data_IF_439808176095
#
_entry.id   IF_439808176095
#
_cell.length_a   1.000
_cell.length_b   1.000
_cell.length_c   1.000
_cell.angle_alpha   90.00
_cell.angle_beta   90.00
_cell.angle_gamma   90.00
#
_symmetry.space_group_name_H-M   'P 1'
#
loop_
_entity.id
_entity.type
_entity.pdbx_description
1 polymer ?
#
# COMPACT_ATOMS: atom_id res chain seq x y z
N UNK A 1 -11.64 7.00 -16.46
CA UNK A 1 -10.50 6.62 -16.75
C UNK A 1 -9.43 6.41 -15.57
N UNK A 2 -8.71 5.04 -15.65
CA UNK A 2 -8.00 4.52 -14.75
C UNK A 2 -6.43 4.74 -15.39
N UNK A 3 -6.13 6.04 -14.75
CA UNK A 3 -4.32 6.70 -15.14
C UNK A 3 -3.25 5.01 -14.50
N UNK A 4 -3.73 4.45 -13.49
CA UNK A 4 -2.79 3.17 -12.65
C UNK A 4 -2.87 2.05 -13.45
N UNK A 5 -2.99 2.45 -15.00
CA UNK A 5 -3.19 0.78 -15.42
C UNK A 5 -2.10 1.13 -16.64
N UNK A 6 -1.83 2.01 -17.10
CA UNK A 6 -0.81 2.21 -17.99
C UNK A 6 0.42 2.70 -17.75
N UNK A 7 1.68 2.01 -17.80
CA UNK A 7 2.85 2.78 -17.26
C UNK A 7 2.90 4.11 -17.62
N UNK A 8 3.29 4.58 -18.98
CA UNK A 8 3.34 5.57 -20.06
C UNK A 8 3.03 6.70 -19.66
N UNK A 9 1.23 6.41 -19.47
CA UNK A 9 0.11 7.13 -18.84
C UNK A 9 0.70 7.78 -17.66
N UNK A 10 1.35 7.00 -16.99
CA UNK A 10 1.64 6.86 -14.88
C UNK A 10 2.97 7.99 -15.47
N UNK A 11 3.64 7.53 -16.11
CA UNK A 11 4.72 8.00 -16.20
C UNK A 11 4.58 9.67 -16.87
N UNK A 12 3.96 9.76 -17.79
CA UNK A 12 3.88 11.37 -18.10
C UNK A 12 2.76 12.50 -17.28
N UNK A 13 2.09 11.94 -16.66
CA UNK A 13 1.00 12.14 -15.53
C UNK A 13 2.05 12.71 -14.52
N UNK A 14 2.76 11.48 -13.78
CA UNK A 14 3.95 12.10 -12.52
C UNK A 14 4.52 13.44 -12.89
N UNK A 15 5.13 13.17 -14.20
CA UNK A 15 6.21 14.28 -14.77
C UNK A 15 5.46 15.92 -14.84
N UNK A 16 3.93 15.87 -15.10
CA UNK A 16 4.02 17.48 -15.64
C UNK A 16 3.31 17.65 -13.90
N UNK A 17 2.99 16.53 -12.93
CA UNK A 17 2.51 17.14 -11.79
C UNK A 17 3.45 17.41 -10.75
N UNK A 18 5.14 16.70 -11.05
CA UNK A 18 6.28 16.76 -10.71
C UNK A 18 6.59 18.52 -11.09
N UNK A 19 6.55 18.43 -12.35
CA UNK A 19 6.75 20.26 -12.96
C UNK A 19 6.25 21.28 -12.48
N UNK A 20 4.95 21.20 -11.50
CA UNK A 20 4.58 22.05 -11.26
C UNK A 20 4.17 21.79 -9.53
N UNK A 21 5.06 20.47 -8.97
CA UNK A 21 5.12 20.81 -7.14
C UNK A 21 5.80 21.04 -6.47
N UNK A 22 5.48 21.97 -5.40
CA UNK A 22 6.74 22.25 -4.69
C UNK A 22 6.85 21.93 -3.14
N UNK A 23 6.69 20.78 -3.20
CA UNK A 23 6.56 19.71 -2.18
C UNK A 23 7.21 18.75 -3.19
N UNK A 24 6.89 17.34 -2.08
CA UNK A 24 7.33 15.85 -2.23
C UNK A 24 6.26 15.13 -2.92
N UNK A 25 6.03 14.06 -3.60
CA UNK A 25 5.19 14.33 -4.75
C UNK A 25 5.47 12.37 -4.49
N UNK A 26 4.39 11.95 -3.64
CA UNK A 26 3.98 10.68 -3.42
C UNK A 26 2.79 10.12 -4.74
N UNK A 27 2.78 9.33 -5.46
CA UNK A 27 2.40 7.89 -5.87
C UNK A 27 1.64 6.91 -5.53
N UNK A 28 -0.03 6.97 -5.33
CA UNK A 28 -0.81 5.67 -4.89
C UNK A 28 -0.87 4.57 -5.90
N UNK A 29 0.09 3.68 -5.71
CA UNK A 29 -0.57 2.71 -6.84
C UNK A 29 -1.27 1.68 -6.78
N UNK A 30 -2.44 1.43 -8.00
CA UNK A 30 -3.63 0.66 -7.50
C UNK A 30 -3.13 -0.87 -8.37
N UNK A 31 -3.19 -2.05 -7.61
CA UNK A 31 -2.91 -3.18 -7.33
C UNK A 31 -3.40 -3.97 -8.65
N UNK A 32 -4.92 -3.19 -9.20
CA UNK A 32 -5.18 -3.75 -10.34
C UNK A 32 -4.51 -3.74 -11.27
N UNK A 33 -3.30 -4.33 -11.69
CA UNK A 33 -2.71 -4.62 -12.82
C UNK A 33 -1.68 -6.14 -13.21
N UNK A 34 -1.62 -6.28 -14.24
CA UNK A 34 -0.77 -7.89 -14.40
C UNK A 34 0.97 -7.24 -13.97
N UNK A 35 1.29 -6.80 -13.81
CA UNK A 35 2.97 -6.17 -13.87
C UNK A 35 3.21 -4.73 -12.79
N UNK A 36 2.74 -4.55 -11.40
CA UNK A 36 3.33 -4.10 -10.20
C UNK A 36 4.26 -3.31 -10.64
N UNK A 37 5.59 -3.49 -10.91
CA UNK A 37 6.49 -3.21 -11.01
C UNK A 37 6.88 -2.15 -12.40
N UNK A 38 6.38 -2.67 -13.14
CA UNK A 38 6.59 -2.08 -14.23
C UNK A 38 5.78 -0.66 -14.10
N UNK A 39 4.63 -0.54 -13.71
CA UNK A 39 4.21 0.39 -13.21
C UNK A 39 4.55 1.39 -12.21
N UNK A 40 5.49 1.02 -11.16
CA UNK A 40 6.62 1.46 -10.22
C UNK A 40 7.68 2.32 -10.98
N UNK A 41 8.59 1.51 -11.58
CA UNK A 41 9.60 2.02 -12.55
C UNK A 41 8.99 3.35 -13.17
N UNK A 42 7.94 2.94 -13.79
CA UNK A 42 7.49 4.01 -14.91
C UNK A 42 7.28 5.29 -14.01
N UNK A 43 6.63 5.34 -12.62
CA UNK A 43 6.54 6.28 -12.01
C UNK A 43 7.30 7.27 -11.35
N UNK A 44 8.25 6.33 -11.03
CA UNK A 44 9.82 6.30 -10.51
C UNK A 44 10.44 7.54 -11.63
N UNK A 45 10.46 7.12 -12.91
CA UNK A 45 11.30 7.47 -13.84
C UNK A 45 10.84 9.01 -14.13
N UNK A 46 9.34 9.04 -14.07
CA UNK A 46 7.97 10.03 -14.06
C UNK A 46 8.82 11.06 -12.79
N UNK A 47 9.38 10.93 -11.94
CA UNK A 47 10.13 11.70 -11.01
C UNK A 47 9.61 11.99 -9.57
N UNK A 48 8.33 10.83 -9.46
CA UNK A 48 7.76 10.77 -7.69
C UNK A 48 9.02 10.28 -6.98
N UNK A 49 8.86 11.34 -5.79
CA UNK A 49 9.54 11.51 -4.59
C UNK A 49 9.38 9.92 -3.99
N UNK A 50 8.16 9.38 -4.08
CA UNK A 50 7.56 7.73 -3.04
C UNK A 50 6.97 7.66 -3.52
N UNK A 51 6.76 6.32 -3.05
CA UNK A 51 5.14 5.39 -3.39
C UNK A 51 4.66 5.52 -2.38
N UNK A 52 2.89 5.03 -2.71
CA UNK A 52 1.87 4.58 -1.61
C UNK A 52 2.02 3.66 -2.33
N UNK A 53 1.49 2.23 -1.86
CA UNK A 53 0.98 1.22 -2.58
C UNK A 53 0.17 0.01 -1.02
N UNK A 54 -1.21 -0.27 -1.32
CA UNK A 54 -2.04 -0.84 -2.44
C UNK A 54 -2.77 0.33 -2.20
N UNK A 55 -3.52 0.80 -3.35
CA UNK A 55 -5.24 1.00 -3.82
C UNK A 55 -5.86 0.11 -3.64
N UNK A 56 -7.06 -0.08 -3.65
CA UNK A 56 -8.15 -1.50 -3.44
C UNK A 56 -8.18 -2.05 -4.66
N UNK A 57 -8.47 -3.30 -4.27
CA UNK A 57 -8.65 -4.16 -5.19
C UNK A 57 -10.11 -3.91 -5.51
N UNK A 58 -10.79 -4.64 -6.78
CA UNK A 58 -11.91 -4.75 -7.20
C UNK A 58 -12.97 -5.89 -7.12
N UNK A 59 -14.32 -5.47 -6.58
CA UNK A 59 -15.04 -6.56 -5.48
C UNK A 59 -16.16 -6.47 -6.08
N UNK A 60 -17.40 -7.41 -6.05
CA UNK A 60 -18.52 -7.35 -6.04
C UNK A 60 -19.40 -7.93 -4.62
N UNK A 61 -20.17 -7.42 -4.50
CA UNK A 61 -21.23 -8.23 -3.55
C UNK A 61 -22.78 -8.14 -3.87
N UNK A 62 -23.37 -9.56 -3.86
CA UNK A 62 -24.49 -9.33 -3.76
C UNK A 62 -25.30 -9.70 -2.96
N UNK A 63 -26.42 -8.92 -3.29
CA UNK A 63 -27.84 -9.24 -2.32
C UNK A 63 -27.75 -10.62 -2.61
N UNK A 64 -28.16 -11.39 -1.21
CA UNK A 64 -28.42 -12.58 -1.11
C UNK A 64 -30.06 -13.27 -1.46
N UNK A 65 -30.71 -11.85 -1.20
CA UNK A 65 -32.04 -12.35 -1.40
C UNK A 65 -32.45 -12.17 -3.00
N UNK A 66 -32.33 -10.92 -3.67
CA UNK A 66 -32.37 -10.87 -5.04
C UNK A 66 -31.19 -11.07 -5.95
N UNK A 67 -30.02 -11.58 -5.55
CA UNK A 67 -29.15 -11.92 -6.55
C UNK A 67 -28.26 -10.73 -7.15
N UNK A 68 -28.95 -9.49 -6.66
CA UNK A 68 -28.72 -7.83 -7.17
C UNK A 68 -27.24 -7.23 -6.82
N UNK A 69 -26.54 -6.30 -7.49
CA UNK A 69 -25.24 -5.88 -6.55
C UNK A 69 -25.34 -5.19 -5.30
N UNK A 70 -25.20 -4.94 -4.58
CA UNK A 70 -25.52 -3.94 -3.15
C UNK A 70 -25.10 -2.74 -3.07
N UNK A 71 -24.19 -2.56 -4.33
CA UNK A 71 -23.61 -1.27 -3.97
C UNK A 71 -24.10 -0.47 -5.34
N UNK A 72 -24.81 0.93 -5.87
CA UNK A 72 -25.56 1.44 -6.87
C UNK A 72 -24.25 1.43 -7.98
N UNK A 73 -22.52 1.06 -7.82
CA UNK A 73 -21.97 1.23 -8.50
C UNK A 73 -22.07 0.11 -9.24
N UNK A 74 -22.15 -0.75 -8.82
CA UNK A 74 -22.35 -2.42 -9.22
C UNK A 74 -20.95 -3.33 -9.01
N UNK A 75 -20.06 -2.35 -9.15
CA UNK A 75 -18.51 -2.88 -8.86
C UNK A 75 -17.91 -2.05 -7.20
N UNK A 76 -16.93 -2.13 -6.51
CA UNK A 76 -16.42 -1.21 -5.66
C UNK A 76 -15.12 -1.97 -5.35
N UNK A 77 -14.83 -1.12 -4.55
CA UNK A 77 -13.45 -1.49 -3.83
C UNK A 77 -13.11 -2.34 -2.53
N UNK A 78 -12.51 -3.31 -2.35
CA UNK A 78 -12.20 -4.79 -1.68
C UNK A 78 -10.78 -3.58 -1.37
N UNK A 79 -11.35 -3.85 0.39
CA UNK A 79 -9.95 -3.24 1.66
C UNK A 79 -9.86 -3.96 2.49
N UNK A 80 -9.26 -4.07 3.85
CA UNK A 80 -9.32 -4.42 4.91
C UNK A 80 -8.40 -5.62 4.96
N UNK A 81 -8.31 -6.57 5.53
CA UNK A 81 -7.16 -7.64 6.20
C UNK A 81 -7.24 -8.57 4.73
N UNK A 82 -8.05 -8.92 4.30
CA UNK A 82 -8.81 -10.02 3.10
C UNK A 82 -7.90 -9.39 1.92
N UNK A 83 -6.93 -8.42 1.76
CA UNK A 83 -6.59 -8.02 0.65
C UNK A 83 -4.67 -7.89 1.00
N UNK A 84 -4.86 -8.11 2.52
CA UNK A 84 -3.11 -7.95 3.23
C UNK A 84 -2.21 -8.77 2.36
N UNK A 85 -2.14 -10.26 1.73
CA UNK A 85 -1.05 -11.17 1.24
C UNK A 85 -1.42 -10.38 0.08
N UNK A 86 -1.77 -9.73 -0.70
CA UNK A 86 -1.64 -8.88 -2.25
C UNK A 86 -0.68 -8.09 -1.75
N UNK A 87 -1.09 -7.07 -1.01
CA UNK A 87 -0.57 -6.18 -0.87
C UNK A 87 0.90 -5.96 -0.31
N UNK A 88 1.46 -6.76 0.97
CA UNK A 88 2.56 -7.20 1.36
C UNK A 88 3.46 -7.68 0.12
N UNK A 89 2.79 -8.79 -0.93
CA UNK A 89 3.67 -9.48 -2.06
C UNK A 89 3.87 -8.27 -3.21
N UNK A 90 2.70 -7.49 -3.36
CA UNK A 90 3.39 -6.04 -3.98
C UNK A 90 4.30 -5.21 -3.74
N UNK A 91 4.63 -5.07 -2.49
CA UNK A 91 5.18 -4.14 -1.41
C UNK A 91 7.11 -4.49 -1.52
N UNK A 92 6.86 -5.92 -1.44
CA UNK A 92 7.50 -6.73 -1.83
C UNK A 92 8.76 -6.80 -2.73
N UNK A 93 8.29 -6.92 -3.90
CA UNK A 93 8.10 -7.21 -5.41
C UNK A 93 8.67 -5.22 -6.00
N UNK A 94 8.07 -4.17 -5.42
CA UNK A 94 7.90 -3.21 -5.60
C UNK A 94 9.49 -2.65 -5.49
N UNK A 95 9.71 -2.66 -3.87
CA UNK A 95 10.75 -2.31 -3.21
C UNK A 95 12.23 -2.94 -3.31
N UNK A 96 12.10 -3.90 -4.41
CA UNK A 96 13.35 -4.53 -4.71
C UNK A 96 13.91 -4.02 -6.06
N UNK A 97 13.42 -3.14 -6.68
CA UNK A 97 12.51 -2.66 -8.02
C UNK A 97 12.95 -1.28 -8.23
N UNK A 98 12.75 -0.29 -7.52
CA UNK A 98 12.52 1.09 -7.17
C UNK A 98 13.83 1.51 -6.42
N UNK A 99 14.18 2.93 -6.18
CA UNK A 99 15.04 3.31 -5.42
C UNK A 99 14.27 4.14 -4.56
N UNK A 100 13.36 4.60 -4.68
CA UNK A 100 12.59 5.54 -3.81
C UNK A 100 11.42 4.95 -2.57
N UNK A 101 11.31 5.10 -1.51
CA UNK A 101 10.55 4.66 -0.46
C UNK A 101 9.12 4.76 -0.79
N UNK A 102 8.59 3.77 -0.27
CA UNK A 102 7.29 3.63 0.11
C UNK A 102 6.60 3.05 1.27
N UNK A 103 5.25 3.50 1.21
CA UNK A 103 4.22 3.64 2.28
C UNK A 103 3.20 2.57 1.90
N UNK A 104 3.52 1.51 2.88
CA UNK A 104 3.01 0.29 2.41
C UNK A 104 1.21 0.56 3.12
N UNK A 105 0.66 -0.21 2.37
CA UNK A 105 -1.08 -0.26 3.22
C UNK A 105 -1.67 -1.30 2.52
N UNK A 106 -2.32 -1.51 3.14
CA UNK A 106 -3.56 -2.63 2.72
C UNK A 106 -4.23 -3.82 3.76
N UNK A 107 -4.88 -3.65 4.18
CA UNK A 107 -5.42 -4.83 5.72
C UNK A 107 -4.78 -5.37 6.50
N UNK A 108 -3.91 -3.90 7.31
CA UNK A 108 -3.35 -3.76 8.70
C UNK A 108 -4.17 -3.74 9.48
N UNK A 109 -3.78 -4.42 10.79
CA UNK A 109 -4.63 -4.95 11.84
C UNK A 109 -4.06 -4.16 12.99
N UNK A 110 -2.77 -4.81 13.35
CA UNK A 110 -2.20 -4.67 14.38
C UNK A 110 -0.60 -4.79 14.05
N UNK A 111 0.24 -4.26 15.33
CA UNK A 111 1.99 -4.11 15.04
C UNK A 111 2.57 -5.01 14.33
N UNK A 112 2.11 -6.41 14.41
CA UNK A 112 3.00 -7.19 13.81
C UNK A 112 2.45 -7.31 11.85
N UNK A 113 1.26 -6.66 11.63
CA UNK A 113 0.99 -5.98 10.21
C UNK A 113 2.56 -5.07 10.00
N UNK A 114 2.48 -4.50 10.83
CA UNK A 114 3.44 -3.00 10.62
C UNK A 114 4.47 -3.63 10.30
N UNK A 115 5.30 -4.63 11.33
CA UNK A 115 6.44 -5.22 11.07
C UNK A 115 6.33 -6.08 9.41
N UNK A 116 5.49 -6.87 9.46
CA UNK A 116 5.55 -7.55 8.17
C UNK A 116 5.70 -6.36 6.60
N UNK A 117 4.97 -5.16 6.64
CA UNK A 117 5.28 -4.24 5.12
C UNK A 117 6.78 -3.78 5.91
N UNK A 118 7.25 -3.30 6.99
CA UNK A 118 8.57 -2.89 7.08
C UNK A 118 8.98 -3.71 6.51
N UNK A 119 9.07 -5.20 7.10
CA UNK A 119 10.09 -6.63 6.52
C UNK A 119 10.06 -6.61 5.15
N UNK A 120 8.78 -6.67 4.13
CA UNK A 120 8.51 -6.28 2.95
C UNK A 120 9.29 -5.22 2.44
N UNK A 121 9.75 -4.11 3.07
CA UNK A 121 10.53 -3.11 2.21
C UNK A 121 10.05 -1.45 2.38
N UNK A 122 8.53 -1.58 3.05
CA UNK A 122 7.71 -0.50 3.35
C UNK A 122 9.36 0.60 4.26
N UNK A 123 9.17 1.81 4.17
CA UNK A 123 9.34 2.72 5.05
C UNK A 123 8.98 3.63 6.21
N UNK A 124 6.97 3.48 5.89
CA UNK A 124 6.25 3.77 6.41
C UNK A 124 5.25 3.04 6.43
N UNK A 125 4.30 2.80 7.37
CA UNK A 125 2.77 1.75 7.46
C UNK A 125 1.53 2.74 7.27
N UNK A 126 0.53 2.69 6.82
CA UNK A 126 -0.67 3.20 6.78
C UNK A 126 -1.98 2.07 7.36
N UNK A 127 -2.88 2.88 7.95
CA UNK A 127 -3.81 2.48 8.33
C UNK A 127 -4.94 2.55 8.01
N UNK A 128 -5.89 2.18 7.27
CA UNK A 128 -7.19 1.91 6.69
C UNK A 128 -8.44 1.62 7.40
N UNK A 129 -8.87 0.72 6.57
CA UNK A 129 -10.17 0.18 7.35
C UNK A 129 -10.43 -0.38 8.99
N UNK A 130 -8.84 -0.48 9.23
CA UNK A 130 -9.14 -0.55 10.79
C UNK A 130 -9.80 0.01 11.33
N UNK A 131 -9.80 1.58 11.28
CA UNK A 131 -10.41 2.63 11.81
C UNK A 131 -11.55 2.46 11.66
N UNK A 132 -12.33 2.30 10.79
CA UNK A 132 -14.13 1.70 10.88
C UNK A 132 -14.28 0.53 11.71
N UNK A 133 -13.65 0.03 12.51
CA UNK A 133 -13.59 -1.36 13.35
C UNK A 133 -13.12 -0.61 14.89
N UNK A 134 -12.62 0.22 14.54
CA UNK A 134 -11.85 0.15 16.07
C UNK A 134 -10.88 1.89 15.78
N UNK A 135 -11.72 2.86 16.55
CA UNK A 135 -11.14 4.13 15.73
C UNK A 135 -10.01 4.56 16.95
N UNK A 136 -9.29 3.44 17.83
CA UNK A 136 -8.09 3.86 18.02
C UNK A 136 -7.21 2.66 18.31
N UNK A 137 -7.14 2.32 16.74
CA UNK A 137 -6.38 1.32 16.29
C UNK A 137 -5.09 1.62 16.10
N UNK A 138 -4.93 3.03 15.55
CA UNK A 138 -3.43 3.45 15.14
C UNK A 138 -2.60 3.62 16.53
N UNK A 139 -3.33 4.17 17.94
CA UNK A 139 -2.43 4.65 18.60
C UNK A 139 -2.62 3.49 19.49
N UNK A 140 -3.70 2.43 19.45
CA UNK A 140 -2.72 0.94 19.94
C UNK A 140 -1.69 0.16 18.80
N UNK A 141 -1.79 0.17 17.87
CA UNK A 141 -1.02 -0.48 17.34
C UNK A 141 0.83 0.36 17.43
N UNK A 142 1.06 2.11 18.16
CA UNK A 142 2.00 2.79 17.86
C UNK A 142 2.37 1.98 19.47
N UNK A 143 1.85 2.01 20.59
CA UNK A 143 1.58 1.23 22.07
C UNK A 143 2.45 0.30 21.92
N UNK A 144 1.89 -0.95 21.12
CA UNK A 144 2.11 -1.84 20.84
C UNK A 144 3.71 -2.20 20.27
N UNK A 145 3.61 -1.58 19.31
CA UNK A 145 5.13 -1.43 18.60
C UNK A 145 6.21 -1.56 19.54
N UNK A 146 6.72 -0.74 20.48
CA UNK A 146 7.54 -1.32 21.59
C UNK A 146 7.87 -2.10 21.73
N UNK A 147 6.99 -3.21 22.41
CA UNK A 147 6.70 -4.12 23.10
C UNK A 147 7.34 -5.49 21.95
N UNK A 148 6.33 -5.23 20.84
CA UNK A 148 6.98 -6.06 19.74
C UNK A 148 8.22 -5.99 18.82
N UNK A 149 9.16 -4.73 19.01
CA UNK A 149 10.45 -4.60 18.85
C UNK A 149 11.16 -5.22 19.96
N UNK A 150 11.34 -4.82 21.09
CA UNK A 150 11.82 -5.99 22.28
C UNK A 150 11.45 -7.28 22.21
N UNK A 151 10.57 -7.80 22.13
CA UNK A 151 10.92 -9.26 21.31
C UNK A 151 11.45 -9.73 20.53
N UNK A 152 12.02 -8.94 19.44
CA UNK A 152 12.64 -9.10 17.99
C UNK A 152 14.18 -8.84 18.50
N UNK A 153 14.47 -8.42 19.46
CA UNK A 153 15.81 -7.60 20.35
C UNK A 153 15.91 -6.93 19.01
N UNK A 154 15.26 -5.87 18.63
CA UNK A 154 15.80 -4.53 17.70
C UNK A 154 15.58 -3.48 18.35
N UNK A 155 16.14 -2.24 17.99
CA UNK A 155 16.65 -1.24 18.74
C UNK A 155 15.38 -0.16 17.50
N UNK A 156 15.49 -0.18 16.57
CA UNK A 156 14.45 1.05 15.38
C UNK A 156 13.82 -0.13 14.38
N UNK A 157 12.66 0.33 14.21
CA UNK A 157 11.74 -0.33 13.53
C UNK A 157 12.27 -0.51 11.81
N UNK A 158 13.43 0.53 11.49
CA UNK A 158 13.82 0.22 10.11
C UNK A 158 14.48 -0.48 10.16
N UNK A 159 15.49 -0.98 11.05
CA UNK A 159 16.47 -2.09 11.08
C UNK A 159 15.77 -3.26 10.36
N UNK A 160 14.18 -3.54 10.42
CA UNK A 160 13.76 -4.70 9.57
C UNK A 160 13.00 -4.22 8.31
N UNK A 161 13.87 -3.40 7.57
CA UNK A 161 13.68 -3.34 6.59
C UNK A 161 13.96 -3.96 5.67
N UNK A 162 13.24 -4.54 4.50
CA UNK A 162 13.82 -5.73 3.37
C UNK A 162 14.13 -6.76 3.82
N UNK A 163 14.24 -7.16 5.31
CA UNK A 163 14.87 -8.72 6.03
C UNK A 163 14.02 -9.39 5.35
N UNK A 164 13.52 -9.79 4.11
CA UNK A 164 12.36 -10.62 3.92
C UNK A 164 13.27 -10.86 2.31
N UNK A 165 13.61 -9.72 1.90
CA UNK A 165 14.78 -9.84 0.57
C UNK A 165 15.93 -11.20 1.16
N UNK A 166 16.24 -12.07 -0.06
CA UNK A 166 16.66 -13.14 -0.38
C UNK A 166 18.01 -12.76 -1.16
#
# INVERSE_FOLDING_TARGET
MQFGTDPDVARNLTEKVKAVSSVPVYVKLSPNVTDIVAMAKAVEAGGADGLTMINTLIGIVLDRKTGKPIIANTTGGLSGPAIKPVAIRMVYQVAQAVNIPIIGMGGVMDEWDVIDFISAGASAVAVGTANFTDPFVCPKIIDNLESALDKLGVNHILDLKGRAFK
#
